data_IF_864663717592
#
_entry.id   IF_864663717592
#
_cell.length_a   1.000
_cell.length_b   1.000
_cell.length_c   1.000
_cell.angle_alpha   90.00
_cell.angle_beta   90.00
_cell.angle_gamma   90.00
#
_symmetry.space_group_name_H-M   'P 1'
#
loop_
_entity.id
_entity.type
_entity.pdbx_description
1 polymer ?
#
# COMPACT_ATOMS: atom_id res chain seq x y z
N UNK A 1 2.37 23.90 2.75
CA UNK A 1 2.77 22.76 2.30
C UNK A 1 2.96 23.47 0.63
N UNK A 2 1.92 24.13 0.10
CA UNK A 2 1.83 25.42 -1.10
C UNK A 2 3.70 25.75 -1.12
N UNK A 3 3.95 26.40 0.05
CA UNK A 3 4.46 27.05 0.52
C UNK A 3 6.32 26.08 0.95
N UNK A 4 6.19 25.15 0.71
CA UNK A 4 7.05 24.01 1.03
C UNK A 4 7.66 23.55 -0.21
N UNK A 5 6.94 22.86 -1.08
CA UNK A 5 7.02 22.06 -2.32
C UNK A 5 6.28 22.26 -3.04
N UNK A 6 5.17 22.65 -2.73
CA UNK A 6 3.68 22.94 -4.19
C UNK A 6 3.83 21.35 -4.54
N UNK A 7 2.74 21.04 -5.75
CA UNK A 7 2.08 20.14 -6.18
C UNK A 7 3.43 19.09 -6.96
N UNK A 8 4.78 18.83 -6.16
CA UNK A 8 6.02 18.66 -6.42
C UNK A 8 6.27 17.51 -6.65
N UNK A 9 5.16 16.22 -6.88
CA UNK A 9 4.89 15.06 -7.05
C UNK A 9 5.11 14.81 -8.53
N UNK A 10 6.35 14.49 -9.33
CA UNK A 10 6.47 14.27 -9.96
C UNK A 10 5.80 13.61 -11.12
N UNK A 11 5.63 13.88 -12.31
CA UNK A 11 4.84 13.00 -13.62
C UNK A 11 4.63 12.21 -13.39
N UNK A 12 3.23 11.06 -13.47
CA UNK A 12 2.57 9.81 -12.46
C UNK A 12 1.88 9.78 -13.85
N UNK A 13 2.30 8.33 -14.32
CA UNK A 13 1.25 7.67 -14.99
C UNK A 13 0.07 6.91 -14.45
N UNK A 14 -0.96 6.37 -14.11
CA UNK A 14 -1.69 5.71 -13.23
C UNK A 14 -2.59 4.89 -14.50
N UNK A 15 -2.31 3.55 -14.81
CA UNK A 15 -3.23 2.66 -15.29
C UNK A 15 -4.39 1.69 -14.98
N UNK A 16 -5.31 1.91 -14.95
CA UNK A 16 -6.35 0.77 -14.43
C UNK A 16 -7.12 0.27 -15.84
N UNK A 17 -7.18 -1.35 -15.28
CA UNK A 17 -7.30 -2.44 -15.78
C UNK A 17 -8.01 -3.58 -15.53
N UNK A 18 -9.56 -3.66 -15.12
CA UNK A 18 -10.09 -4.08 -14.39
C UNK A 18 -9.73 -3.64 -12.77
N UNK A 19 -9.64 -4.46 -11.99
CA UNK A 19 -9.20 -4.35 -10.56
C UNK A 19 -7.80 -4.08 -10.22
N UNK A 20 -7.00 -3.78 -11.45
CA UNK A 20 -5.45 -3.92 -11.31
C UNK A 20 -4.76 -2.64 -11.51
N UNK A 21 -4.18 -1.83 -10.97
CA UNK A 21 -3.83 -0.26 -10.88
C UNK A 21 -1.87 -0.53 -11.12
N UNK A 22 -1.92 -0.28 -12.32
CA UNK A 22 -0.31 0.43 -12.45
C UNK A 22 -0.07 1.47 -12.14
N UNK A 23 0.98 2.00 -11.55
CA UNK A 23 1.32 3.32 -11.08
C UNK A 23 3.07 3.47 -11.87
N UNK A 24 3.56 4.44 -13.06
CA UNK A 24 4.34 4.30 -13.15
C UNK A 24 5.10 5.84 -12.95
N UNK A 25 6.31 6.07 -12.57
CA UNK A 25 7.04 7.07 -12.55
C UNK A 25 8.35 6.79 -13.08
N UNK A 26 8.87 8.12 -13.32
CA UNK A 26 10.56 8.15 -13.70
C UNK A 26 11.07 7.78 -12.62
N UNK A 27 12.25 6.88 -12.73
CA UNK A 27 12.98 6.57 -11.57
C UNK A 27 13.86 7.77 -10.65
N UNK A 28 14.47 8.66 -12.15
CA UNK A 28 15.05 10.16 -12.01
C UNK A 28 14.59 11.09 -11.47
N UNK A 29 13.34 11.13 -11.47
CA UNK A 29 12.46 12.01 -11.11
C UNK A 29 12.25 12.09 -9.45
N UNK A 30 12.04 10.94 -8.99
CA UNK A 30 11.85 10.53 -7.72
C UNK A 30 13.23 10.67 -7.02
N UNK A 31 13.87 9.88 -7.37
CA UNK A 31 15.47 10.25 -6.70
C UNK A 31 16.07 11.47 -6.55
N UNK A 32 15.70 12.54 -7.98
CA UNK A 32 15.67 13.80 -7.44
C UNK A 32 15.13 14.22 -6.45
N UNK A 33 13.89 14.37 -6.66
CA UNK A 33 12.86 14.64 -5.11
C UNK A 33 13.25 14.21 -4.12
N UNK A 34 13.54 12.75 -3.99
CA UNK A 34 14.25 12.31 -2.69
C UNK A 34 15.13 12.93 -1.76
N UNK A 35 16.39 13.37 -3.06
CA UNK A 35 17.17 14.09 -2.49
C UNK A 35 17.25 15.26 -2.18
N UNK A 36 16.07 16.42 -3.01
CA UNK A 36 15.50 17.81 -2.64
C UNK A 36 15.54 17.93 -0.85
N UNK A 37 14.02 16.75 -0.72
CA UNK A 37 13.29 16.33 0.50
C UNK A 37 14.59 16.34 1.64
N UNK A 38 15.44 15.04 1.71
CA UNK A 38 16.28 14.65 2.32
C UNK A 38 16.85 16.00 3.01
N UNK A 39 17.62 16.86 2.19
CA UNK A 39 18.50 18.25 1.70
C UNK A 39 17.59 19.09 2.64
N UNK A 40 15.99 19.43 2.40
CA UNK A 40 15.18 19.85 3.27
C UNK A 40 14.86 19.61 4.86
N UNK A 41 14.68 18.13 5.15
CA UNK A 41 14.52 17.76 6.38
C UNK A 41 15.59 17.38 7.41
N UNK A 42 17.12 17.43 6.34
CA UNK A 42 18.20 17.23 7.58
C UNK A 42 18.02 19.39 8.16
N UNK A 43 17.48 20.35 7.41
CA UNK A 43 17.67 21.05 8.06
C UNK A 43 16.83 21.18 9.66
N UNK A 44 17.40 21.77 10.71
CA UNK A 44 17.21 21.51 12.27
C UNK A 44 15.45 21.85 12.46
N UNK A 45 14.76 20.99 12.88
CA UNK A 45 13.27 21.57 13.03
C UNK A 45 12.23 21.19 11.94
N UNK A 46 12.61 21.09 10.75
CA UNK A 46 11.99 21.15 9.41
C UNK A 46 10.60 19.45 9.05
N UNK A 47 11.27 18.28 9.75
CA UNK A 47 10.76 17.37 10.16
C UNK A 47 9.39 17.26 11.35
N UNK A 48 9.95 17.61 12.31
CA UNK A 48 9.32 18.30 13.35
C UNK A 48 7.94 18.60 13.49
N UNK A 49 8.08 20.23 12.91
CA UNK A 49 7.41 21.35 11.75
C UNK A 49 6.22 20.47 10.91
N UNK A 50 6.98 20.06 10.19
CA UNK A 50 6.08 19.03 9.21
C UNK A 50 5.02 17.78 9.44
N UNK A 51 5.70 17.21 10.63
CA UNK A 51 5.11 16.23 11.00
C UNK A 51 3.83 17.00 11.84
N UNK A 52 4.16 18.03 12.77
CA UNK A 52 3.26 18.57 13.77
C UNK A 52 1.84 19.25 12.70
N UNK A 53 2.24 19.96 11.59
CA UNK A 53 1.24 19.91 10.30
C UNK A 53 0.47 18.79 9.85
N UNK A 54 0.62 17.93 10.07
CA UNK A 54 0.23 16.46 8.98
C UNK A 54 -0.66 16.18 10.56
N UNK A 55 -0.13 15.88 11.55
CA UNK A 55 -1.07 15.93 12.94
C UNK A 55 -2.21 16.43 13.01
N UNK A 56 -2.35 18.50 12.50
CA UNK A 56 -3.47 19.31 12.98
C UNK A 56 -4.41 18.70 11.28
N UNK A 57 -4.27 18.80 10.49
CA UNK A 57 -4.65 17.87 9.00
C UNK A 57 -5.26 16.51 9.35
N UNK A 58 -5.18 15.84 10.30
CA UNK A 58 -5.41 14.46 10.59
C UNK A 58 -6.82 14.77 11.26
N UNK A 59 -6.42 15.64 12.36
CA UNK A 59 -7.47 16.16 13.23
C UNK A 59 -8.58 16.67 12.43
N UNK A 60 -8.27 17.40 11.23
CA UNK A 60 -9.21 17.69 10.64
C UNK A 60 -10.54 17.01 10.16
N UNK A 61 -9.29 15.52 9.46
CA UNK A 61 -10.08 14.65 8.77
C UNK A 61 -10.89 13.65 9.64
N UNK A 62 -10.35 13.65 10.86
CA UNK A 62 -10.80 12.60 11.95
C UNK A 62 -12.73 13.32 12.25
N UNK A 63 -12.13 14.79 12.24
CA UNK A 63 -13.56 15.42 12.64
C UNK A 63 -14.54 15.19 11.04
N UNK A 64 -14.09 15.26 10.15
CA UNK A 64 -14.63 14.82 8.91
C UNK A 64 -15.36 13.13 8.33
N UNK A 65 -14.70 12.51 9.53
CA UNK A 65 -14.53 10.92 9.57
C UNK A 65 -16.03 11.20 10.75
N UNK A 66 -16.58 11.96 11.95
CA UNK A 66 -17.24 11.95 12.76
C UNK A 66 -18.67 12.77 11.71
N UNK A 67 -18.55 13.83 11.36
CA UNK A 67 -19.42 14.52 10.25
C UNK A 67 -20.10 13.60 9.29
N UNK A 68 -19.50 12.60 8.60
CA UNK A 68 -20.47 11.49 7.82
C UNK A 68 -20.66 10.51 8.79
N UNK A 69 -20.72 10.21 10.13
CA UNK A 69 -21.04 9.12 10.94
C UNK A 69 -22.09 9.90 11.55
N UNK A 70 -22.54 11.05 11.99
CA UNK A 70 -23.65 11.35 12.53
C UNK A 70 -24.92 11.86 11.53
N UNK A 71 -24.15 11.99 10.23
CA UNK A 71 -25.69 12.06 9.25
C UNK A 71 -25.93 11.13 8.78
N UNK A 72 -27.27 10.92 9.01
CA UNK A 72 -28.32 10.06 8.23
C UNK A 72 -28.36 10.34 6.74
N UNK A 73 -27.28 9.98 6.47
CA UNK A 73 -27.17 9.79 4.67
C UNK A 73 -28.47 10.00 3.44
N UNK A 74 -29.77 9.10 4.31
CA UNK A 74 -30.67 8.80 3.27
C UNK A 74 -31.43 10.01 3.41
N UNK A 75 -31.69 10.74 4.80
CA UNK A 75 -32.47 11.86 4.76
C UNK A 75 -31.67 13.40 4.04
N UNK A 76 -30.89 13.48 3.86
CA UNK A 76 -29.91 14.47 3.01
C UNK A 76 -30.52 15.01 1.86
N UNK A 77 -30.96 15.63 1.30
CA UNK A 77 -30.98 16.25 -0.07
C UNK A 77 -30.28 15.91 -1.03
N UNK A 78 -30.05 15.76 -2.20
CA UNK A 78 -29.22 15.28 -3.43
C UNK A 78 -27.94 16.68 -3.20
N UNK A 79 -28.31 17.56 -3.15
CA UNK A 79 -26.95 18.78 -2.61
C UNK A 79 -26.21 18.89 -1.62
N UNK A 80 -27.34 18.53 -0.52
CA UNK A 80 -26.28 18.08 0.97
C UNK A 80 -25.46 17.30 0.74
N UNK A 81 -26.10 16.02 0.24
CA UNK A 81 -25.33 15.22 0.08
C UNK A 81 -23.87 15.50 -0.60
N UNK A 82 -23.98 15.68 -1.56
CA UNK A 82 -22.75 15.92 -2.67
C UNK A 82 -21.83 17.08 -2.14
N UNK A 83 -22.35 18.15 -1.13
CA UNK A 83 -21.55 19.57 -0.47
C UNK A 83 -20.80 18.56 0.43
N UNK A 84 -21.55 17.35 1.56
CA UNK A 84 -20.80 17.01 2.27
C UNK A 84 -19.52 15.75 1.84
N UNK A 85 -19.86 15.57 0.79
CA UNK A 85 -18.73 14.19 -0.17
C UNK A 85 -17.49 15.38 -0.65
N UNK A 86 -18.23 16.82 -0.94
CA UNK A 86 -17.31 17.78 -1.27
C UNK A 86 -16.22 17.91 -0.17
N UNK A 87 -16.68 18.09 0.56
CA UNK A 87 -16.49 18.72 1.78
C UNK A 87 -15.61 17.93 2.50
N UNK A 88 -16.19 16.65 2.32
CA UNK A 88 -15.07 15.15 2.65
C UNK A 88 -13.62 15.33 2.18
N UNK A 89 -13.99 15.20 0.67
CA UNK A 89 -12.84 14.67 -0.33
C UNK A 89 -11.52 16.04 -0.20
N UNK A 90 -11.89 17.08 0.19
CA UNK A 90 -11.27 18.52 0.50
C UNK A 90 -10.35 18.13 1.94
N UNK A 91 -10.64 18.16 2.60
CA UNK A 91 -10.03 17.51 3.75
C UNK A 91 -9.12 16.33 3.59
N UNK A 92 -9.55 15.13 2.80
CA UNK A 92 -8.94 14.09 2.97
C UNK A 92 -7.75 14.57 1.03
N UNK A 93 -8.04 15.11 0.51
CA UNK A 93 -7.00 15.56 -0.45
C UNK A 93 -6.13 16.61 0.59
N UNK A 94 -6.18 17.20 1.35
CA UNK A 94 -5.42 18.39 2.16
C UNK A 94 -4.46 17.38 2.85
N UNK A 95 -5.64 16.53 3.72
CA UNK A 95 -4.62 15.65 4.64
C UNK A 95 -3.27 14.55 3.67
N UNK A 96 -4.03 14.27 2.76
CA UNK A 96 -2.83 13.55 1.55
C UNK A 96 -1.93 14.18 1.27
N UNK A 97 -1.49 15.30 1.35
CA UNK A 97 -0.55 15.97 0.73
C UNK A 97 0.36 16.03 1.54
N UNK A 98 0.89 15.26 2.80
CA UNK A 98 1.55 14.92 3.43
C UNK A 98 1.81 13.67 3.64
N UNK A 99 1.33 13.06 2.66
CA UNK A 99 1.38 11.59 2.31
C UNK A 99 2.28 11.10 1.37
N UNK A 100 3.08 11.81 0.67
CA UNK A 100 3.26 11.81 -0.30
C UNK A 100 5.16 11.45 -0.17
N UNK A 101 5.42 12.30 0.61
CA UNK A 101 7.16 12.40 1.16
C UNK A 101 7.83 11.54 1.06
N UNK A 102 7.09 9.94 1.99
CA UNK A 102 7.49 8.93 2.57
C UNK A 102 8.29 8.42 1.19
N UNK A 103 7.92 8.30 -0.27
CA UNK A 103 8.00 6.74 -1.16
C UNK A 103 9.12 7.52 -1.84
N UNK A 104 9.25 8.94 -2.40
CA UNK A 104 10.76 9.90 -2.75
C UNK A 104 11.72 9.20 -1.91
N UNK A 105 12.01 10.18 -0.43
CA UNK A 105 12.48 10.24 0.49
C UNK A 105 13.05 8.65 0.86
N UNK A 106 12.04 7.35 1.12
CA UNK A 106 12.69 5.78 1.37
C UNK A 106 13.25 5.27 -0.30
N UNK A 107 13.27 5.86 -1.36
CA UNK A 107 13.53 5.67 -2.79
C UNK A 107 15.39 5.92 -2.74
N UNK A 108 15.77 7.57 -2.28
CA UNK A 108 16.72 8.06 -2.42
C UNK A 108 17.57 7.50 -1.07
N UNK A 109 16.95 7.69 0.39
CA UNK A 109 18.03 7.14 1.43
C UNK A 109 18.71 5.03 1.11
N UNK A 110 17.59 4.63 1.12
CA UNK A 110 17.65 3.28 0.59
C UNK A 110 19.29 3.27 -0.24
N UNK A 111 19.22 4.23 -1.23
CA UNK A 111 20.13 4.26 -2.30
C UNK A 111 21.32 4.79 -1.86
N UNK A 112 21.41 6.05 -0.77
CA UNK A 112 22.57 6.76 -0.35
C UNK A 112 23.09 5.86 0.32
N UNK A 113 22.33 5.15 0.94
CA UNK A 113 22.86 4.38 2.43
C UNK A 113 23.20 3.23 2.23
N UNK A 114 22.98 2.52 0.88
CA UNK A 114 23.31 1.46 0.19
C UNK A 114 25.16 1.79 -0.51
N UNK A 115 25.52 3.06 -0.95
CA UNK A 115 26.45 3.24 -1.70
C UNK A 115 27.63 3.22 -0.16
N UNK A 116 27.21 3.96 1.00
CA UNK A 116 27.62 3.91 2.34
C UNK A 116 28.45 2.20 2.90
N UNK A 117 27.85 1.09 2.23
CA UNK A 117 28.24 0.06 2.37
C UNK A 117 27.42 -0.82 3.52
N UNK A 118 26.33 -0.06 3.23
CA UNK A 118 25.13 -0.21 4.87
C UNK A 118 24.73 -2.00 4.13
N UNK A 119 24.58 -3.28 5.29
CA UNK A 119 24.25 -4.22 4.79
C UNK A 119 22.75 -4.19 4.96
N UNK A 120 22.02 -5.18 4.44
CA UNK A 120 20.82 -5.66 4.59
C UNK A 120 20.35 -5.73 5.94
N UNK A 121 21.58 -6.57 6.82
CA UNK A 121 20.85 -6.81 7.93
C UNK A 121 21.03 -5.34 8.91
N UNK A 122 21.52 -4.51 8.73
CA UNK A 122 21.61 -3.09 9.12
C UNK A 122 20.40 -2.40 9.03
N UNK A 123 19.91 -2.38 7.30
CA UNK A 123 19.08 -1.92 7.53
C UNK A 123 17.07 -2.15 7.81
N UNK A 124 17.58 -3.23 8.11
CA UNK A 124 15.90 -4.21 8.92
C UNK A 124 16.05 -3.12 10.35
N UNK A 125 17.49 -2.89 10.66
CA UNK A 125 17.29 -2.90 11.82
C UNK A 125 16.84 -0.88 12.24
N UNK A 126 17.41 -0.72 10.78
CA UNK A 126 17.35 1.48 10.56
C UNK A 126 15.80 1.16 10.22
N UNK A 127 15.25 0.52 9.70
CA UNK A 127 14.23 0.84 9.22
C UNK A 127 13.00 0.45 10.01
N UNK A 128 13.28 -0.55 11.30
CA UNK A 128 12.48 -0.60 12.61
C UNK A 128 11.27 0.68 12.94
N UNK A 129 10.40 1.22 12.40
CA UNK A 129 9.94 2.31 13.12
C UNK A 129 10.33 2.59 14.13
N UNK A 130 10.49 3.75 15.09
CA UNK A 130 10.84 4.10 16.27
C UNK A 130 9.29 3.85 17.13
N UNK A 131 7.99 3.49 16.89
CA UNK A 131 7.13 3.44 17.26
C UNK A 131 6.05 1.94 16.52
N UNK A 132 5.60 1.50 17.67
CA UNK A 132 4.47 0.52 17.37
C UNK A 132 3.95 0.99 15.89
N UNK A 133 3.96 -0.09 15.05
CA UNK A 133 3.12 -0.09 14.12
C UNK A 133 1.66 -0.57 13.99
N UNK A 134 0.78 0.28 13.38
CA UNK A 134 -0.64 -0.08 13.61
C UNK A 134 -0.86 -1.80 13.62
N UNK A 135 -0.11 -2.44 12.84
CA UNK A 135 -0.45 -3.54 12.33
C UNK A 135 -0.05 -4.79 13.96
N UNK A 136 1.65 -4.00 14.51
CA UNK A 136 1.52 -4.79 15.76
C UNK A 136 0.28 -4.01 16.90
N UNK A 137 -0.01 -3.09 16.58
CA UNK A 137 -1.30 -2.68 17.60
C UNK A 137 -2.20 -3.39 17.93
N UNK A 138 -2.79 -3.72 16.46
CA UNK A 138 -4.08 -4.58 16.45
C UNK A 138 -3.85 -5.85 16.73
N UNK A 139 -2.52 -6.68 16.52
CA UNK A 139 -2.08 -7.84 17.03
C UNK A 139 -1.78 -8.21 18.76
N UNK A 140 -1.59 -6.82 19.12
CA UNK A 140 -1.57 -6.98 20.81
C UNK A 140 -3.12 -6.66 21.53
N UNK A 141 -3.87 -5.99 20.82
CA UNK A 141 -5.08 -5.59 20.99
C UNK A 141 -5.54 -6.93 21.08
N UNK A 142 -5.71 -7.83 20.19
CA UNK A 142 -5.82 -9.20 19.43
C UNK A 142 -5.59 -10.09 20.44
N UNK A 143 -4.33 -10.49 21.03
CA UNK A 143 -3.70 -11.22 22.02
C UNK A 143 -4.11 -10.85 23.25
N UNK A 144 -4.22 -9.62 23.50
CA UNK A 144 -4.79 -9.68 24.93
C UNK A 144 -6.43 -9.84 25.26
N UNK A 145 -7.09 -9.42 24.11
CA UNK A 145 -8.69 -10.01 23.83
C UNK A 145 -8.53 -11.67 23.86
N UNK A 146 -7.89 -12.33 23.26
CA UNK A 146 -7.38 -13.72 23.54
C UNK A 146 -6.72 -13.97 25.10
N UNK A 147 -6.18 -13.48 25.54
CA UNK A 147 -5.50 -13.62 27.05
C UNK A 147 -7.46 -13.95 27.98
N UNK A 148 -7.79 -12.68 27.80
CA UNK A 148 -9.00 -12.47 28.84
C UNK A 148 -10.09 -13.67 28.50
N UNK A 149 -10.11 -13.74 27.24
CA UNK A 149 -10.91 -15.07 26.86
C UNK A 149 -10.33 -16.63 26.99
N UNK A 150 -9.14 -16.65 26.85
CA UNK A 150 -8.96 -17.53 27.34
C UNK A 150 -9.21 -17.87 28.62
N UNK A 151 -9.04 -16.79 30.32
CA UNK A 151 -9.11 -16.81 31.64
C UNK A 151 -10.52 -17.52 31.43
N UNK A 152 -11.39 -16.34 30.90
CA UNK A 152 -13.33 -16.28 31.35
C UNK A 152 -14.07 -16.53 30.10
N UNK A 153 -13.62 -16.56 28.87
CA UNK A 153 -14.42 -17.63 28.20
C UNK A 153 -14.66 -16.74 27.02
N UNK A 154 -15.39 -16.55 25.86
CA UNK A 154 -15.58 -16.14 24.84
C UNK A 154 -17.07 -15.85 24.52
N UNK A 155 -17.73 -15.74 25.83
CA UNK A 155 -19.23 -15.37 26.10
C UNK A 155 -18.94 -14.48 27.45
N UNK A 156 -18.34 -14.36 27.79
CA UNK A 156 -18.03 -13.33 29.29
C UNK A 156 -18.64 -11.87 28.80
N UNK A 157 -18.69 -11.25 29.67
CA UNK A 157 -18.84 -10.08 29.54
C UNK A 157 -18.08 -9.07 28.58
N UNK A 158 -17.00 -9.72 29.90
CA UNK A 158 -15.86 -8.55 29.41
C UNK A 158 -15.25 -8.79 27.73
N UNK A 159 -15.20 -10.09 27.65
CA UNK A 159 -14.65 -10.18 26.11
C UNK A 159 -15.78 -9.91 25.36
N UNK A 160 -16.80 -9.61 25.32
CA UNK A 160 -17.79 -9.39 24.30
C UNK A 160 -17.37 -7.73 24.53
N UNK A 161 -17.05 -7.09 25.47
CA UNK A 161 -17.08 -5.69 25.86
C UNK A 161 -15.27 -5.20 24.84
N UNK A 162 -14.40 -6.29 25.12
CA UNK A 162 -13.17 -5.90 24.41
C UNK A 162 -13.51 -6.13 22.98
N UNK A 163 -14.34 -7.22 22.53
CA UNK A 163 -14.30 -7.49 21.02
C UNK A 163 -15.00 -6.42 20.51
N UNK A 164 -16.23 -5.68 21.28
CA UNK A 164 -16.56 -4.43 20.74
C UNK A 164 -15.42 -3.14 20.21
N UNK A 165 -14.95 -2.98 21.08
CA UNK A 165 -13.86 -1.92 21.34
C UNK A 165 -13.12 -2.24 20.39
N UNK A 166 -12.32 -3.61 20.32
CA UNK A 166 -11.92 -3.79 18.96
C UNK A 166 -12.24 -3.38 17.67
N UNK A 167 -13.69 -4.46 17.47
CA UNK A 167 -14.24 -3.97 16.36
C UNK A 167 -14.30 -2.52 15.65
N UNK A 168 -14.92 -1.62 16.78
CA UNK A 168 -14.90 0.02 16.86
C UNK A 168 -13.79 0.71 16.19
N UNK A 169 -12.17 0.43 16.80
CA UNK A 169 -11.42 0.70 16.47
C UNK A 169 -10.06 0.49 15.08
N UNK A 170 -10.72 -0.74 15.23
CA UNK A 170 -9.85 -1.88 13.37
C UNK A 170 -10.73 -2.10 13.06
N UNK A 171 -12.28 -1.80 12.74
CA UNK A 171 -13.03 -2.12 11.37
C UNK A 171 -12.80 -2.04 10.40
N UNK A 172 -11.47 -1.19 9.49
CA UNK A 172 -10.68 -0.82 8.62
C UNK A 172 -9.67 -1.82 8.57
N UNK A 173 -9.11 -2.70 9.39
CA UNK A 173 -8.29 -3.64 9.31
C UNK A 173 -8.13 -4.40 8.11
N UNK A 174 -8.97 -4.74 7.49
CA UNK A 174 -9.15 -5.10 6.28
C UNK A 174 -9.48 -4.70 4.42
N UNK A 175 -9.41 -3.65 4.70
CA UNK A 175 -9.81 -2.57 3.58
C UNK A 175 -7.87 -2.22 3.23
N UNK A 176 -8.25 -2.51 2.19
CA UNK A 176 -7.11 -1.91 1.26
C UNK A 176 -7.45 -0.71 0.01
N UNK A 177 -6.10 -0.69 -0.93
CA UNK A 177 -6.50 0.73 -1.78
C UNK A 177 -7.56 0.57 -2.61
N UNK A 178 -8.51 -0.48 -2.86
CA UNK A 178 -8.87 -0.58 -3.81
C UNK A 178 -10.33 -0.94 -3.47
N UNK A 179 -10.27 -1.72 -2.21
CA UNK A 179 -11.95 -2.34 -1.53
C UNK A 179 -11.86 -2.39 -0.04
N UNK A 180 -13.21 -1.56 0.05
CA UNK A 180 -13.25 -1.82 2.13
C UNK A 180 -13.91 -2.69 2.35
N UNK A 181 -13.86 -2.97 3.09
CA UNK A 181 -14.14 -4.50 4.02
C UNK A 181 -14.25 -4.20 5.50
N UNK A 182 -15.90 -3.69 6.46
CA UNK A 182 -15.87 -3.68 7.60
C UNK A 182 -16.35 -4.97 8.18
N UNK A 183 -14.89 -5.24 9.23
CA UNK A 183 -14.98 -6.20 10.15
C UNK A 183 -15.90 -6.65 11.29
N UNK A 184 -16.95 -7.87 11.13
CA UNK A 184 -17.43 -8.45 12.19
C UNK A 184 -17.15 -8.49 13.46
N UNK A 185 -17.41 -8.17 14.50
CA UNK A 185 -17.68 -9.27 15.41
C UNK A 185 -17.54 -10.70 15.47
N UNK A 186 -18.41 -11.68 14.73
CA UNK A 186 -18.07 -12.70 14.79
C UNK A 186 -16.71 -13.14 13.89
N UNK A 187 -16.45 -12.30 13.29
CA UNK A 187 -14.82 -12.16 12.21
C UNK A 187 -13.68 -12.32 13.39
N UNK A 188 -14.21 -11.15 14.30
CA UNK A 188 -13.10 -11.37 15.43
C UNK A 188 -13.19 -12.61 16.44
N UNK A 189 -14.31 -12.87 16.74
CA UNK A 189 -14.36 -14.25 17.29
C UNK A 189 -13.95 -15.27 17.03
N UNK A 190 -13.78 -15.72 15.46
CA UNK A 190 -13.48 -16.58 14.86
C UNK A 190 -11.74 -16.62 14.72
N UNK A 191 -10.88 -15.68 14.79
CA UNK A 191 -9.52 -14.68 14.70
C UNK A 191 -9.35 -15.47 16.03
N UNK A 192 -9.66 -14.87 16.94
CA UNK A 192 -9.31 -14.77 18.84
C UNK A 192 -10.06 -16.95 18.84
N UNK A 193 -10.72 -17.77 17.95
CA UNK A 193 -10.23 -19.05 18.31
C UNK A 193 -9.74 -19.88 17.54
N UNK A 194 -8.75 -19.15 16.37
CA UNK A 194 -7.90 -19.13 15.62
C UNK A 194 -6.18 -19.24 16.86
N UNK A 195 -6.12 -17.91 17.11
CA UNK A 195 -4.73 -17.50 18.17
C UNK A 195 -5.02 -18.50 19.31
N UNK A 196 -6.07 -18.55 19.97
CA UNK A 196 -6.19 -20.03 20.76
C UNK A 196 -6.02 -21.58 20.80
N UNK A 197 -6.04 -21.93 19.82
CA UNK A 197 -5.23 -22.85 19.05
C UNK A 197 -3.78 -23.20 18.87
N UNK A 198 -3.64 -21.65 18.70
CA UNK A 198 -2.28 -21.44 17.61
C UNK A 198 -0.74 -21.47 18.47
N UNK A 199 0.05 -22.52 18.91
CA UNK A 199 1.10 -22.04 19.70
C UNK A 199 1.79 -19.99 19.56
N UNK A 200 1.70 -20.10 20.58
CA UNK A 200 2.45 -18.30 20.41
C UNK A 200 3.87 -18.25 19.75
N UNK A 201 4.16 -17.80 18.85
CA UNK A 201 5.42 -17.81 18.11
C UNK A 201 6.07 -16.84 18.85
N UNK A 202 7.00 -16.87 19.73
CA UNK A 202 7.57 -15.42 20.19
C UNK A 202 7.91 -14.71 18.85
N UNK A 203 8.03 -13.33 18.37
CA UNK A 203 8.65 -12.81 17.90
C UNK A 203 9.86 -12.47 18.79
N UNK A 204 10.51 -12.91 17.86
CA UNK A 204 12.22 -12.58 17.99
C UNK A 204 12.42 -11.14 18.04
N UNK A 205 13.00 -10.70 19.55
CA UNK A 205 13.56 -9.22 19.64
C UNK A 205 14.73 -9.26 18.70
N UNK A 206 14.63 -8.80 17.64
CA UNK A 206 16.12 -8.62 17.22
C UNK A 206 17.04 -7.79 17.72
N UNK A 207 18.30 -8.17 17.80
CA UNK A 207 18.96 -7.12 18.72
C UNK A 207 19.34 -5.76 17.93
N UNK A 208 19.57 -4.79 18.54
CA UNK A 208 19.24 -3.28 18.24
C UNK A 208 21.14 -3.29 16.94
N UNK A 209 21.13 -2.90 16.45
CA UNK A 209 22.76 -2.68 15.75
C UNK A 209 23.04 -1.48 16.41
N UNK A 210 24.28 -1.25 17.10
CA UNK A 210 25.28 0.02 17.53
C UNK A 210 25.60 0.36 16.33
N UNK A 211 24.76 1.79 16.46
CA UNK A 211 25.04 2.70 15.38
C UNK A 211 26.11 3.45 15.70
N UNK A 212 26.57 3.21 16.85
CA UNK A 212 27.47 3.57 17.39
C UNK A 212 29.30 4.22 16.26
N UNK A 213 29.40 3.29 15.22
CA UNK A 213 30.35 2.74 14.27
C UNK A 213 30.30 3.67 12.82
N UNK A 214 28.41 4.01 13.03
CA UNK A 214 28.42 5.07 11.45
C UNK A 214 28.50 6.45 11.67
N UNK A 215 29.08 6.86 10.51
CA UNK A 215 29.00 8.87 10.12
C UNK A 215 27.87 9.12 10.83
N UNK A 216 28.20 10.55 11.47
CA UNK A 216 26.58 11.23 11.74
C UNK A 216 26.21 11.49 10.68
N UNK A 217 26.41 11.54 9.33
CA UNK A 217 25.57 11.77 8.27
C UNK A 217 24.80 10.56 8.04
N UNK A 218 25.47 9.00 8.25
CA UNK A 218 24.20 7.96 8.14
C UNK A 218 23.90 7.70 9.08
N UNK A 219 23.99 8.19 10.22
CA UNK A 219 23.18 7.70 11.36
C UNK A 219 22.14 8.99 11.06
N UNK A 220 22.08 10.06 10.54
CA UNK A 220 21.10 11.32 10.33
C UNK A 220 20.17 10.89 9.48
N UNK A 221 20.67 10.21 7.88
CA UNK A 221 20.04 9.94 7.15
C UNK A 221 19.12 8.38 7.88
N UNK A 222 19.35 7.63 8.08
CA UNK A 222 19.20 6.39 9.02
C UNK A 222 17.40 6.48 10.00
N UNK A 223 18.10 7.83 10.59
CA UNK A 223 16.85 8.29 11.52
C UNK A 223 15.62 9.33 10.59
N UNK A 224 16.36 9.91 10.01
CA UNK A 224 15.15 10.34 8.89
C UNK A 224 14.36 9.08 8.33
N UNK A 225 15.25 8.35 7.33
CA UNK A 225 14.04 7.35 7.02
C UNK A 225 13.56 6.09 7.78
N UNK A 226 13.54 6.54 9.21
CA UNK A 226 12.94 5.57 10.51
C UNK A 226 11.48 5.99 10.71
N UNK A 227 12.01 7.47 10.71
CA UNK A 227 10.62 8.52 11.03
C UNK A 227 10.01 8.03 9.73
N UNK A 228 10.40 8.45 8.51
CA UNK A 228 9.51 8.33 7.30
C UNK A 228 8.85 6.95 7.12
N UNK A 229 9.60 6.26 7.63
CA UNK A 229 8.72 4.62 7.89
C UNK A 229 7.58 4.63 8.38
N UNK A 230 7.88 4.80 9.96
CA UNK A 230 6.49 4.97 10.82
C UNK A 230 5.22 6.01 9.79
N UNK A 231 5.62 7.44 9.47
CA UNK A 231 4.76 8.22 9.03
C UNK A 231 3.89 7.28 7.62
N UNK A 232 4.64 6.43 6.95
CA UNK A 232 4.01 5.75 5.85
C UNK A 232 2.95 4.88 6.40
N UNK A 233 2.94 4.14 7.34
CA UNK A 233 2.36 3.42 8.10
C UNK A 233 1.12 4.07 8.50
N UNK A 234 1.35 5.31 9.33
CA UNK A 234 0.65 5.97 9.87
C UNK A 234 -0.43 6.63 8.54
N UNK A 235 0.23 6.69 7.52
CA UNK A 235 -0.57 7.67 6.41
C UNK A 235 -0.90 5.80 5.95
N UNK A 236 -1.25 4.81 5.74
CA UNK A 236 -1.46 3.68 5.67
C UNK A 236 -2.86 3.62 6.00
N UNK A 237 -2.61 3.71 7.53
CA UNK A 237 -3.72 3.91 8.80
C UNK A 237 -5.15 4.69 8.51
N UNK A 238 -4.80 5.70 8.25
CA UNK A 238 -5.98 7.03 7.95
C UNK A 238 -6.74 6.88 6.43
N UNK A 239 -5.44 6.37 5.55
CA UNK A 239 -6.05 6.07 4.35
C UNK A 239 -7.28 4.86 4.60
N UNK A 240 -6.88 3.76 4.51
CA UNK A 240 -7.96 2.73 5.03
C UNK A 240 -9.15 3.01 5.60
N UNK A 241 -9.03 3.93 6.71
CA UNK A 241 -10.30 4.75 7.31
C UNK A 241 -11.15 5.58 6.59
N UNK A 242 -10.42 7.00 6.04
CA UNK A 242 -10.75 7.38 5.21
C UNK A 242 -11.40 6.57 3.77
N UNK A 243 -10.47 5.51 3.04
CA UNK A 243 -11.57 4.69 2.19
C UNK A 243 -13.09 3.88 2.42
N UNK A 244 -13.28 3.50 3.74
CA UNK A 244 -14.24 3.40 4.31
C UNK A 244 -15.60 4.57 4.34
N UNK A 245 -15.15 5.35 4.76
CA UNK A 245 -16.31 6.90 4.67
C UNK A 245 -16.31 7.31 3.67
N UNK A 246 -15.86 7.12 2.64
CA UNK A 246 -15.79 7.35 0.96
C UNK A 246 -16.72 6.50 1.03
N UNK A 247 -16.24 4.84 0.47
CA UNK A 247 -17.26 4.56 0.24
C UNK A 247 -18.71 4.35 0.58
N UNK A 248 -18.72 4.69 1.98
CA UNK A 248 -19.90 4.92 2.59
C UNK A 248 -20.99 5.97 2.27
N UNK A 249 -20.01 7.23 1.58
CA UNK A 249 -20.79 8.11 1.07
C UNK A 249 -21.17 7.61 -0.74
N UNK A 250 -20.37 7.36 -1.08
CA UNK A 250 -20.27 6.59 -2.64
C UNK A 250 -21.56 5.80 -3.42
N UNK A 251 -21.93 5.19 -1.59
CA UNK A 251 -22.84 3.64 -1.89
C UNK A 251 -24.42 4.63 -1.87
N UNK A 252 -24.39 5.29 -0.99
CA UNK A 252 -25.90 6.12 -0.94
C UNK A 252 -25.57 7.42 -1.92
N UNK A 253 -24.79 7.67 -2.93
CA UNK A 253 -24.89 8.44 -3.84
C UNK A 253 -25.17 7.66 -5.14
N UNK A 254 -24.21 6.32 -5.05
CA UNK A 254 -24.76 5.05 -6.11
C UNK A 254 -25.89 4.56 -6.19
N UNK A 255 -26.38 4.36 -4.79
CA UNK A 255 -27.83 4.06 -4.82
C UNK A 255 -28.71 4.82 -5.42
N UNK A 256 -28.81 5.90 -4.95
CA UNK A 256 -29.67 7.04 -5.91
C UNK A 256 -29.55 7.06 -7.13
N UNK A 257 -28.15 6.68 -8.16
CA UNK A 257 -28.19 7.23 -9.27
C UNK A 257 -27.91 5.71 -10.28
N UNK A 258 -28.61 4.84 -8.97
CA UNK A 258 -28.68 3.04 -9.89
C UNK A 258 -27.64 2.90 -10.16
N UNK A 259 -26.04 3.26 -9.71
CA UNK A 259 -25.07 2.78 -9.35
C UNK A 259 -24.43 1.25 -7.95
N UNK A 260 -23.84 0.61 -8.90
CA UNK A 260 -23.04 -0.04 -7.85
C UNK A 260 -21.79 0.25 -7.20
N UNK A 261 -21.44 0.04 -6.07
CA UNK A 261 -19.95 0.59 -5.44
C UNK A 261 -19.56 -0.06 -6.12
N UNK A 262 -19.06 -1.12 -6.93
CA UNK A 262 -18.26 -1.15 -8.51
C UNK A 262 -18.03 -0.24 -9.63
N UNK A 263 -19.31 0.15 -9.96
CA UNK A 263 -19.30 0.86 -10.63
C UNK A 263 -18.56 2.71 -10.12
N UNK A 264 -19.10 3.08 -9.50
CA UNK A 264 -18.71 4.42 -8.54
C UNK A 264 -17.55 4.56 -8.18
N UNK A 265 -16.76 3.60 -8.57
CA UNK A 265 -14.66 3.60 -8.17
C UNK A 265 -14.55 3.89 -9.29
N UNK A 266 -15.22 3.90 -10.14
CA UNK A 266 -14.66 4.21 -11.21
C UNK A 266 -15.50 5.58 -12.17
N UNK A 267 -16.21 6.23 -11.16
CA UNK A 267 -15.94 8.17 -11.25
C UNK A 267 -15.05 8.57 -10.83
N UNK A 268 -14.90 10.12 -11.31
CA UNK A 268 -14.20 10.66 -11.22
C UNK A 268 -14.61 11.55 -9.69
N UNK A 269 -13.92 11.90 -8.48
CA UNK A 269 -14.22 12.88 -7.58
C UNK A 269 -14.64 13.86 -8.10
N UNK A 270 -14.65 14.29 -9.09
CA UNK A 270 -15.50 15.91 -9.89
C UNK A 270 -16.65 15.64 -10.38
N UNK A 271 -16.44 14.58 -10.50
CA UNK A 271 -18.07 13.85 -11.27
C UNK A 271 -19.02 13.30 -10.29
N UNK A 272 -18.93 13.02 -9.37
CA UNK A 272 -19.55 12.09 -8.16
C UNK A 272 -21.03 12.92 -8.24
N UNK A 273 -20.82 14.32 -8.57
CA UNK A 273 -22.46 14.58 -8.63
C UNK A 273 -23.04 14.72 -9.54
N UNK A 274 -22.20 14.59 -10.79
CA UNK A 274 -22.62 14.26 -12.46
C UNK A 274 -23.20 12.85 -12.39
N UNK A 275 -23.42 12.34 -11.88
CA UNK A 275 -23.90 10.95 -11.74
C UNK A 275 -25.52 10.99 -11.09
N UNK A 276 -25.66 11.77 -10.32
CA UNK A 276 -27.45 11.78 -9.97
C UNK A 276 -27.94 12.61 -11.20
N UNK A 277 -27.37 13.38 -12.04
CA UNK A 277 -28.15 13.81 -13.29
C UNK A 277 -27.82 13.11 -14.52
N UNK A 278 -27.45 12.01 -14.19
CA UNK A 278 -27.19 11.17 -15.46
C UNK A 278 -26.53 11.53 -16.87
N UNK A 279 -25.29 12.87 -16.12
CA UNK A 279 -24.16 13.09 -17.36
C UNK A 279 -23.43 12.47 -17.39
N UNK A 280 -22.84 11.36 -16.94
CA UNK A 280 -22.14 10.17 -16.93
C UNK A 280 -22.90 8.91 -17.41
N UNK A 281 -23.27 8.44 -18.40
CA UNK A 281 -23.01 7.16 -18.98
C UNK A 281 -22.42 6.31 -18.65
N UNK A 282 -23.46 4.74 -18.28
CA UNK A 282 -23.01 3.45 -17.83
C UNK A 282 -21.91 2.43 -18.58
N UNK A 283 -22.01 3.13 -20.16
CA UNK A 283 -20.96 2.66 -20.95
C UNK A 283 -19.78 3.87 -20.40
N UNK A 284 -19.64 4.89 -20.42
CA UNK A 284 -18.23 5.69 -19.91
C UNK A 284 -17.50 5.01 -18.79
N UNK A 285 -18.43 4.63 -17.73
CA UNK A 285 -18.12 4.08 -16.35
C UNK A 285 -17.35 2.25 -16.94
N UNK A 286 -18.07 1.82 -17.75
CA UNK A 286 -17.83 0.27 -18.75
C UNK A 286 -16.35 0.32 -19.43
N UNK A 287 -16.13 1.51 -19.83
CA UNK A 287 -15.12 1.76 -20.53
C UNK A 287 -13.95 2.15 -19.86
N UNK A 288 -14.16 2.87 -18.50
CA UNK A 288 -12.94 3.31 -17.71
C UNK A 288 -13.01 1.90 -17.01
N UNK A 289 -13.78 0.72 -16.58
CA UNK A 289 -13.18 -0.56 -16.54
C UNK A 289 -12.52 -1.29 -16.96
N UNK A 290 -12.65 -1.35 -18.33
CA UNK A 290 -11.77 -1.67 -19.55
C UNK A 290 -10.58 -0.93 -19.28
N UNK A 291 -10.21 -0.08 -19.62
CA UNK A 291 -8.99 0.46 -19.06
C UNK A 291 -9.10 2.32 -19.00
N UNK A 292 -8.43 2.39 -18.08
CA UNK A 292 -8.15 3.93 -18.29
C UNK A 292 -7.19 4.43 -17.46
N UNK A 293 -6.23 5.11 -18.20
CA UNK A 293 -5.10 6.13 -18.02
C UNK A 293 -5.32 6.98 -17.42
N UNK A 294 -4.64 7.70 -16.23
CA UNK A 294 -4.42 9.16 -16.01
C UNK A 294 -2.88 9.51 -15.76
N UNK A 295 -2.80 10.63 -16.37
CA UNK A 295 -1.64 11.57 -16.68
C UNK A 295 -1.95 12.77 -15.11
N UNK A 296 -1.12 12.18 -14.65
CA UNK A 296 -0.88 13.18 -13.05
C UNK A 296 0.62 14.17 -13.71
N UNK A 297 0.03 15.34 -13.79
CA UNK A 297 1.48 16.36 -13.97
C UNK A 297 0.95 17.78 -13.24
N UNK A 298 1.31 18.44 -14.27
CA UNK A 298 0.40 20.43 -14.62
C UNK A 298 -0.82 20.36 -14.72
N UNK A 299 -1.46 19.20 -15.47
CA UNK A 299 -2.68 19.04 -15.97
C UNK A 299 -2.92 17.78 -15.50
N UNK A 300 -4.44 17.27 -14.90
CA UNK A 300 -4.94 15.82 -15.17
C UNK A 300 -5.05 15.31 -16.49
N UNK A 301 -4.76 14.74 -16.98
CA UNK A 301 -5.72 13.87 -18.42
C UNK A 301 -5.76 12.65 -17.89
N UNK A 302 -7.09 12.61 -18.22
CA UNK A 302 -7.66 11.00 -18.87
C UNK A 302 -8.35 10.31 -19.81
N UNK A 303 -7.90 9.36 -19.79
CA UNK A 303 -8.09 8.59 -21.55
C UNK A 303 -8.83 7.19 -21.02
N UNK A 304 -9.98 6.30 -21.68
CA UNK A 304 -10.59 5.61 -21.50
C UNK A 304 -10.93 4.78 -22.87
N UNK A 305 -11.48 3.57 -22.59
CA UNK A 305 -11.32 2.36 -23.34
C UNK A 305 -10.09 2.11 -24.21
N UNK A 306 -10.52 2.06 -25.74
CA UNK A 306 -9.25 2.01 -26.65
C UNK A 306 -8.18 3.20 -26.66
N UNK A 307 -8.87 4.81 -26.20
CA UNK A 307 -8.31 5.19 -26.00
C UNK A 307 -7.11 5.33 -24.95
N UNK A 308 -7.07 4.74 -23.87
CA UNK A 308 -6.34 5.18 -22.54
C UNK A 308 -4.99 3.74 -23.50
N UNK A 309 -6.06 2.43 -23.88
CA UNK A 309 -4.57 1.83 -24.84
C UNK A 309 -3.50 2.02 -25.65
N UNK A 310 -4.12 2.95 -26.76
CA UNK A 310 -3.51 4.04 -27.42
C UNK A 310 -2.47 4.85 -26.67
N UNK A 311 -2.65 5.23 -26.05
CA UNK A 311 -1.75 6.39 -25.43
C UNK A 311 -0.84 5.88 -24.43
N UNK A 312 -1.27 4.90 -23.93
CA UNK A 312 -0.23 4.02 -22.84
C UNK A 312 0.99 3.27 -23.96
N UNK A 313 -0.01 2.94 -25.69
CA UNK A 313 1.12 2.35 -26.07
C UNK A 313 2.31 4.01 -26.91
N UNK A 314 1.50 4.84 -26.89
CA UNK A 314 2.15 6.32 -27.03
C UNK A 314 3.31 6.61 -26.17
N UNK A 315 3.26 6.55 -24.76
CA UNK A 315 4.12 6.76 -23.73
C UNK A 315 5.03 5.50 -23.47
N UNK A 316 4.56 4.58 -23.54
CA UNK A 316 5.79 3.45 -22.90
C UNK A 316 5.95 2.42 -24.46
N UNK A 317 5.40 2.95 -25.11
CA UNK A 317 5.65 1.89 -27.18
C UNK A 317 5.02 0.70 -26.82
N UNK A 318 5.44 0.05 -27.68
CA UNK A 318 4.79 -1.49 -28.27
C UNK A 318 5.74 -2.24 -27.23
N UNK A 319 5.81 -2.34 -26.28
CA UNK A 319 6.99 -3.00 -25.47
C UNK A 319 6.40 -5.12 -26.22
N UNK A 320 7.22 -4.84 -27.25
CA UNK A 320 7.92 -6.32 -27.93
C UNK A 320 8.62 -6.95 -26.87
N UNK A 321 7.69 -7.75 -25.33
CA UNK A 321 8.53 -9.12 -24.42
C UNK A 321 8.69 -10.09 -25.56
N UNK A 322 8.57 -10.26 -26.76
CA UNK A 322 8.91 -11.49 -27.92
C UNK A 322 10.48 -11.33 -27.02
N UNK A 323 11.10 -12.62 -26.43
CA UNK A 323 12.57 -12.80 -26.40
C UNK A 323 13.34 -12.39 -25.36
N UNK A 324 12.60 -11.50 -24.55
CA UNK A 324 13.33 -10.99 -23.07
C UNK A 324 13.65 -12.24 -21.98
N UNK A 325 14.59 -12.65 -22.47
CA UNK A 325 15.22 -13.88 -21.40
C UNK A 325 15.43 -13.64 -20.35
N UNK A 326 15.69 -12.23 -19.83
CA UNK A 326 16.59 -11.58 -18.95
C UNK A 326 15.73 -10.43 -18.44
N UNK A 327 14.67 -10.34 -17.18
CA UNK A 327 14.69 -9.14 -16.40
C UNK A 327 15.19 -9.06 -15.22
N UNK A 328 15.49 -7.14 -14.69
CA UNK A 328 16.32 -6.77 -13.69
C UNK A 328 15.49 -5.95 -12.61
N UNK A 329 15.86 -6.20 -11.89
CA UNK A 329 15.20 -5.65 -10.10
C UNK A 329 15.82 -4.99 -9.24
N UNK A 330 15.87 -5.20 -8.03
CA UNK A 330 16.55 -5.05 -6.63
C UNK A 330 16.54 -6.75 -5.96
N UNK A 331 17.66 -6.74 -5.79
CA UNK A 331 18.08 -7.80 -4.67
C UNK A 331 17.70 -7.41 -3.50
N UNK A 332 16.18 -8.41 -2.89
CA UNK A 332 15.87 -7.47 -1.57
C UNK A 332 16.29 -8.97 -0.54
N UNK A 333 16.38 -10.23 -1.16
CA UNK A 333 16.86 -10.92 -0.18
C UNK A 333 17.84 -11.92 -1.27
N UNK A 334 19.03 -12.38 -0.40
CA UNK A 334 19.80 -12.50 -1.70
C UNK A 334 20.16 -14.15 -1.36
N UNK A 335 19.91 -14.60 -3.00
CA UNK A 335 20.74 -16.03 -2.67
C UNK A 335 20.27 -16.41 -4.74
N UNK A 336 20.44 -17.56 -4.55
CA UNK A 336 20.50 -17.94 -6.09
C UNK A 336 19.32 -18.98 -6.10
N UNK A 337 18.21 -19.49 -7.04
CA UNK A 337 17.32 -20.37 -7.31
C UNK A 337 16.82 -20.45 -8.69
N UNK A 338 16.55 -21.86 -8.78
CA UNK A 338 15.50 -22.33 -10.09
C UNK A 338 14.40 -23.25 -9.90
N UNK A 339 13.41 -22.66 -10.17
CA UNK A 339 12.21 -23.11 -10.23
C UNK A 339 11.14 -23.08 -10.95
N UNK A 340 9.54 -22.83 -11.24
CA UNK A 340 8.71 -23.10 -12.31
C UNK A 340 8.03 -21.79 -11.63
N UNK A 341 7.71 -20.55 -12.68
CA UNK A 341 7.34 -19.44 -12.45
C UNK A 341 5.57 -19.66 -11.98
N UNK A 342 5.35 -19.43 -10.75
CA UNK A 342 3.62 -18.75 -10.47
C UNK A 342 3.37 -18.04 -10.78
N UNK A 343 2.29 -17.48 -11.67
CA UNK A 343 1.96 -15.29 -11.34
C UNK A 343 0.45 -15.90 -10.54
N UNK A 344 0.61 -14.83 -9.49
CA UNK A 344 -0.19 -14.74 -8.57
C UNK A 344 -0.12 -13.37 -8.45
N UNK A 345 -1.93 -12.93 -8.88
CA UNK A 345 -2.44 -11.19 -9.07
C UNK A 345 -3.09 -10.85 -8.15
N UNK A 346 -3.98 -12.15 -7.56
CA UNK A 346 -4.77 -11.92 -6.32
C UNK A 346 -4.42 -12.79 -5.12
N UNK A 347 -4.87 -12.31 -4.24
CA UNK A 347 -3.87 -13.21 -2.89
C UNK A 347 -5.00 -14.15 -2.70
N UNK A 348 -6.33 -14.39 -2.82
CA UNK A 348 -7.68 -15.51 -3.49
C UNK A 348 -6.74 -16.70 -4.31
N UNK A 349 -5.72 -16.60 -4.84
CA UNK A 349 -5.35 -17.80 -5.45
C UNK A 349 -3.76 -18.02 -4.98
N UNK A 350 -3.80 -17.47 -3.49
CA UNK A 350 -2.30 -18.22 -3.03
C UNK A 350 -2.10 -19.09 -3.00
N UNK A 351 -3.39 -20.06 -2.79
CA UNK A 351 -3.37 -21.33 -2.39
C UNK A 351 -3.14 -22.32 -3.76
N UNK A 352 -2.82 -21.81 -4.88
CA UNK A 352 -2.59 -22.31 -6.51
C UNK A 352 -1.04 -22.29 -6.31
N UNK A 353 -0.18 -22.05 -5.49
CA UNK A 353 1.02 -22.27 -5.49
C UNK A 353 1.69 -23.06 -4.88
N UNK A 354 2.30 -24.04 -5.93
CA UNK A 354 2.96 -25.40 -5.16
C UNK A 354 4.42 -25.40 -4.69
N UNK A 355 4.71 -26.42 -3.69
CA UNK A 355 6.06 -25.92 -3.01
C UNK A 355 7.56 -26.05 -3.67
N UNK A 356 8.13 -25.35 -3.79
CA UNK A 356 9.46 -25.16 -4.44
C UNK A 356 9.06 -24.01 -6.29
N UNK A 357 7.76 -23.95 -6.06
CA UNK A 357 7.62 -22.69 -7.53
C UNK A 357 8.53 -21.31 -6.66
N UNK A 358 8.75 -20.21 -7.72
CA UNK A 358 9.02 -18.67 -7.67
C UNK A 358 7.67 -18.29 -7.90
N UNK A 359 7.19 -17.15 -6.58
CA UNK A 359 5.84 -16.93 -6.78
C UNK A 359 6.40 -15.18 -7.48
N UNK A 360 5.84 -15.13 -8.67
CA UNK A 360 5.46 -14.13 -9.58
C UNK A 360 4.14 -12.73 -9.43
N UNK A 361 4.47 -11.49 -8.91
CA UNK A 361 3.21 -11.01 -8.21
C UNK A 361 3.57 -9.47 -8.61
N UNK A 362 2.56 -8.20 -8.41
CA UNK A 362 2.69 -6.99 -8.84
C UNK A 362 3.40 -6.36 -7.43
N UNK A 363 2.72 -7.20 -6.65
CA UNK A 363 3.44 -6.50 -5.16
C UNK A 363 2.69 -7.65 -4.20
N UNK A 364 3.33 -7.90 -2.87
CA UNK A 364 2.80 -9.07 -1.65
C UNK A 364 1.76 -7.51 -0.67
N UNK A 365 0.57 -8.63 -0.20
CA UNK A 365 -0.02 -7.90 0.93
C UNK A 365 0.74 -9.17 2.40
N UNK A 366 -0.01 -8.80 3.27
CA UNK A 366 -0.15 -10.41 4.51
C UNK A 366 -1.10 -10.92 3.70
N UNK A 367 -1.67 -11.33 3.44
CA UNK A 367 -2.72 -12.30 2.81
C UNK A 367 -1.58 -13.23 1.65
N UNK A 368 -0.75 -12.88 0.89
CA UNK A 368 0.51 -13.64 0.55
C UNK A 368 1.60 -14.23 1.43
N UNK A 369 1.39 -14.04 2.78
CA UNK A 369 2.24 -14.84 3.69
C UNK A 369 2.48 -16.76 3.41
N UNK A 370 1.15 -17.19 3.02
CA UNK A 370 0.74 -19.30 2.51
C UNK A 370 1.53 -19.37 1.41
N UNK A 371 1.72 -17.97 -0.16
CA UNK A 371 2.06 -18.55 -0.87
C UNK A 371 3.73 -18.27 -0.70
N UNK A 372 4.35 -17.34 0.35
CA UNK A 372 5.77 -16.90 0.53
C UNK A 372 6.04 -18.16 0.82
N UNK A 373 5.47 -18.80 1.55
CA UNK A 373 5.76 -19.64 2.49
C UNK A 373 6.22 -20.81 1.73
N UNK A 374 5.54 -21.29 0.77
CA UNK A 374 5.81 -22.31 -0.24
C UNK A 374 6.85 -22.24 -1.48
N UNK A 375 6.94 -21.08 -1.57
CA UNK A 375 7.82 -20.94 -2.51
C UNK A 375 9.40 -20.99 -2.64
N UNK A 376 10.40 -21.05 -3.41
CA UNK A 376 11.65 -21.06 -3.66
C UNK A 376 11.95 -19.62 -3.79
N UNK A 377 11.43 -18.46 -4.38
CA UNK A 377 11.69 -17.57 -4.21
C UNK A 377 10.63 -16.37 -4.73
N UNK A 378 10.76 -15.39 -4.63
CA UNK A 378 9.53 -13.89 -4.48
C UNK A 378 10.02 -13.29 -5.63
N UNK A 379 9.59 -13.43 -6.56
CA UNK A 379 9.39 -11.46 -7.33
C UNK A 379 8.18 -10.64 -7.96
N UNK A 380 8.58 -9.78 -7.62
CA UNK A 380 7.69 -8.32 -7.60
C UNK A 380 7.93 -7.52 -8.79
N UNK A 381 7.04 -6.89 -9.25
CA UNK A 381 6.97 -5.89 -10.29
C UNK A 381 7.13 -4.61 -9.62
N UNK A 382 6.52 -4.60 -8.55
CA UNK A 382 6.51 -2.91 -7.32
C UNK A 382 7.28 -3.39 -6.18
N UNK A 383 8.18 -3.05 -5.50
CA UNK A 383 8.44 -2.99 -4.05
C UNK A 383 10.37 -2.24 -4.05
N UNK A 384 10.41 -1.39 -2.65
CA UNK A 384 11.89 -1.23 -2.69
C UNK A 384 12.37 -2.75 -1.98
N UNK A 385 13.29 -2.39 -1.51
CA UNK A 385 14.63 -3.56 -0.43
C UNK A 385 13.90 -3.75 1.16
N UNK A 386 12.68 -2.63 1.13
CA UNK A 386 12.21 -2.23 2.26
C UNK A 386 10.37 -2.91 2.60
N UNK A 387 10.03 -3.41 1.54
CA UNK A 387 8.55 -3.86 1.12
C UNK A 387 8.18 -4.78 1.68
N UNK A 388 6.82 -5.16 2.24
CA UNK A 388 6.91 -6.41 2.63
C UNK A 388 7.36 -7.73 1.83
N UNK A 389 7.69 -8.06 0.45
CA UNK A 389 8.03 -8.91 -0.10
C UNK A 389 9.27 -9.04 -0.01
N UNK A 390 10.39 -8.05 0.64
CA UNK A 390 11.60 -7.97 0.97
C UNK A 390 11.80 -8.82 2.47
N UNK A 391 10.54 -7.91 3.35
CA UNK A 391 11.36 -8.51 4.86
C UNK A 391 10.56 -10.32 5.02
N UNK A 392 9.34 -10.30 4.32
CA UNK A 392 9.19 -11.80 4.50
C UNK A 392 9.84 -12.70 3.85
N UNK A 393 10.18 -12.48 2.98
CA UNK A 393 11.54 -13.48 1.96
C UNK A 393 12.62 -13.43 2.99
N UNK A 394 13.10 -12.34 3.12
CA UNK A 394 14.61 -12.34 4.60
C UNK A 394 13.78 -13.00 5.86
N UNK A 395 12.66 -13.39 6.34
CA UNK A 395 12.27 -13.91 7.35
C UNK A 395 12.37 -15.78 7.08
N UNK A 396 11.82 -15.31 5.67
CA UNK A 396 11.77 -17.23 5.43
C UNK A 396 13.07 -17.74 5.15
N UNK A 397 14.32 -16.89 5.09
CA UNK A 397 15.21 -17.42 4.12
C UNK A 397 15.13 -17.82 2.59
N UNK A 398 14.89 -17.02 1.87
CA UNK A 398 13.78 -17.37 0.51
C UNK A 398 14.66 -16.18 -0.59
N UNK A 399 15.34 -16.10 -1.85
CA UNK A 399 15.40 -15.21 -2.21
C UNK A 399 14.41 -14.71 -3.31
N UNK A 400 14.55 -13.00 -3.25
CA UNK A 400 13.96 -12.10 -3.61
C UNK A 400 14.48 -11.20 -4.43
N UNK A 401 13.68 -10.43 -5.18
CA UNK A 401 13.58 -9.81 -5.96
C UNK A 401 12.85 -8.77 -6.30
N UNK A 402 12.55 -7.69 -6.40
CA UNK A 402 11.75 -6.46 -6.20
C UNK A 402 11.69 -4.97 -7.17
N UNK A 403 10.57 -4.70 -7.89
CA UNK A 403 11.28 -3.76 -8.31
C UNK A 403 11.68 -3.79 -9.78
N UNK A 404 10.63 -5.26 -10.12
CA UNK A 404 11.38 -5.48 -11.83
C UNK A 404 10.19 -5.03 -12.90
N UNK A 405 9.35 -4.32 -12.39
CA UNK A 405 8.35 -3.82 -13.23
C UNK A 405 7.41 -4.18 -14.23
N UNK A 406 7.99 -5.14 -14.51
CA UNK A 406 7.19 -6.10 -16.25
C UNK A 406 7.70 -7.68 -15.89
N UNK A 407 7.92 -8.09 -14.68
CA UNK A 407 8.18 -9.86 -14.46
C UNK A 407 6.64 -10.44 -14.99
N UNK A 408 5.44 -9.94 -14.21
CA UNK A 408 3.90 -10.47 -14.40
C UNK A 408 3.87 -10.42 -15.66
N UNK A 409 4.36 -9.58 -16.79
CA UNK A 409 3.91 -9.64 -17.99
C UNK A 409 5.14 -10.81 -19.21
N UNK A 410 6.26 -11.03 -18.36
CA UNK A 410 6.95 -11.56 -19.66
C UNK A 410 7.19 -12.98 -19.01
N UNK A 411 6.87 -13.53 -17.85
CA UNK A 411 6.77 -14.71 -17.21
C UNK A 411 5.64 -15.07 -17.28
N UNK A 412 5.15 -16.53 -17.79
CA UNK A 412 4.06 -17.39 -17.75
C UNK A 412 4.01 -18.61 -16.47
N UNK A 413 2.96 -18.76 -15.91
CA UNK A 413 2.52 -20.27 -15.48
C UNK A 413 3.08 -21.30 -15.85
N UNK A 414 4.30 -21.67 -15.39
CA UNK A 414 5.10 -22.96 -15.35
C UNK A 414 6.19 -22.82 -15.83
N UNK A 415 6.66 -21.27 -16.29
CA UNK A 415 8.01 -21.26 -17.17
C UNK A 415 9.27 -21.63 -15.94
N UNK A 416 10.24 -21.96 -16.79
CA UNK A 416 11.39 -22.47 -15.93
C UNK A 416 12.04 -21.28 -15.78
N UNK A 417 12.59 -20.79 -14.55
CA UNK A 417 13.26 -19.66 -14.27
C UNK A 417 14.24 -19.60 -13.82
N UNK A 418 15.13 -18.94 -13.82
CA UNK A 418 16.52 -18.46 -12.50
C UNK A 418 16.75 -17.56 -11.76
N UNK A 419 16.19 -16.87 -10.32
CA UNK A 419 16.17 -15.85 -9.60
C UNK A 419 17.54 -15.84 -8.81
N UNK A 420 18.27 -15.04 -9.86
CA UNK A 420 19.78 -14.18 -9.11
C UNK A 420 19.76 -13.30 -8.29
N UNK A 421 19.47 -13.12 -7.08
CA UNK A 421 19.09 -12.03 -5.93
C UNK A 421 20.02 -11.67 -5.84
N UNK A 422 21.50 -11.98 -6.02
CA UNK A 422 22.88 -10.86 -5.87
C UNK A 422 22.64 -10.24 -6.78
N UNK A 423 22.34 -10.34 -8.41
CA UNK A 423 22.38 -9.31 -9.16
C UNK A 423 21.21 -9.06 -9.59
N UNK A 424 20.12 -9.21 -8.83
CA UNK A 424 18.90 -8.75 -9.32
C UNK A 424 18.19 -9.36 -10.30
N UNK A 425 18.81 -10.02 -11.01
CA UNK A 425 18.29 -10.77 -12.47
C UNK A 425 17.40 -11.95 -12.11
N UNK A 426 16.41 -12.10 -12.92
CA UNK A 426 15.17 -13.08 -12.96
C UNK A 426 15.70 -13.47 -14.80
N UNK A 427 16.02 -14.75 -14.95
CA UNK A 427 16.10 -15.19 -16.10
C UNK A 427 14.97 -16.48 -16.61
N UNK A 428 14.81 -16.70 -17.79
CA UNK A 428 14.08 -18.46 -18.38
C UNK A 428 15.54 -19.19 -18.81
N UNK A 429 15.19 -20.46 -18.07
CA UNK A 429 16.50 -21.41 -18.47
C UNK A 429 15.94 -22.77 -18.73
#
# INVERSE_FOLDING_TARGET
MAGYFGSAWPKTVLIYTGQNVVWRNRWSDLYNLGQKLISFFSKKGQEKKYWADWQKETKKLERGFEEVEKADLRKLSDKDLISLFNKFVEVYKSWWKYGWASTPIALQAERLLTKQGLNEKDFNYLLAPPQKSFAAEIEEDLANIGAVAKKEGLRSSRTREKIKHHTSNYFWKRNNYLETTVLTEKEIKLEIKQLLKTPQVKVMNTPAVSLESLKEETKSLANLLSNFAYYKDYRKKYQMIAGYYLDKLLMEVGQRAELSIEEMRYVLPIEVGDVLEKKISKKEIKNRQDSCLIIYGRKVEVYTGSKAKEKETEIFGRANFTNLSEIRGWGASLGLVQGKARVIMDPKDARLIKKGEILITAMTSPDFIIAMKKSAAVVTDWGGITSHAAIVSRELGIPCIVGTNITTKVFKDGDRIEVNAFDGIVRKV
#
